data_IF_343016265752
#
_entry.id   IF_343016265752
#
_cell.length_a   1.000
_cell.length_b   1.000
_cell.length_c   1.000
_cell.angle_alpha   90.00
_cell.angle_beta   90.00
_cell.angle_gamma   90.00
#
_symmetry.space_group_name_H-M   'P 1'
#
loop_
_entity.id
_entity.type
_entity.pdbx_description
1 polymer ?
#
# COMPACT_ATOMS: atom_id res chain seq x y z
N UNK A 1 -13.22 8.92 -25.79
CA UNK A 1 -13.04 10.23 -24.64
C UNK A 1 -13.11 9.79 -23.84
N UNK A 2 -12.86 8.63 -23.11
CA UNK A 2 -13.09 7.93 -21.61
C UNK A 2 -11.57 7.86 -20.91
N UNK A 3 -10.50 7.67 -22.35
CA UNK A 3 -9.27 7.31 -21.83
C UNK A 3 -8.37 8.17 -21.51
N UNK A 4 -8.47 9.34 -21.18
CA UNK A 4 -7.82 10.20 -20.99
C UNK A 4 -8.30 10.46 -19.69
N UNK A 5 -9.33 10.13 -18.61
CA UNK A 5 -9.50 10.32 -17.56
C UNK A 5 -8.79 9.60 -16.60
N UNK A 6 -8.32 8.45 -17.09
CA UNK A 6 -7.71 7.77 -16.32
C UNK A 6 -6.06 7.93 -15.71
N UNK A 7 -5.41 8.48 -16.87
CA UNK A 7 -3.90 9.42 -16.71
C UNK A 7 -4.06 9.76 -15.45
N UNK A 8 -5.15 10.56 -14.82
CA UNK A 8 -5.05 11.15 -13.83
C UNK A 8 -5.81 10.57 -12.47
N UNK A 9 -6.35 9.29 -12.60
CA UNK A 9 -6.46 8.97 -11.69
C UNK A 9 -5.57 7.86 -10.63
N UNK A 10 -4.17 7.90 -11.01
CA UNK A 10 -3.51 6.71 -10.21
C UNK A 10 -3.33 7.07 -8.86
N UNK A 11 -2.93 8.67 -8.73
CA UNK A 11 -2.94 9.45 -7.28
C UNK A 11 -4.06 9.07 -6.43
N UNK A 12 -5.52 9.47 -6.96
CA UNK A 12 -6.24 9.12 -5.87
C UNK A 12 -6.48 7.51 -6.13
N UNK A 13 -6.32 6.35 -6.58
CA UNK A 13 -6.11 5.13 -6.62
C UNK A 13 -5.40 4.62 -5.48
N UNK A 14 -4.00 4.87 -5.59
CA UNK A 14 -2.76 5.05 -4.76
C UNK A 14 -3.46 5.14 -3.46
N UNK A 15 -4.08 6.31 -2.73
CA UNK A 15 -4.51 7.07 -1.82
C UNK A 15 -5.84 5.67 -1.50
N UNK A 16 -6.27 5.15 -1.88
CA UNK A 16 -7.72 4.86 -1.73
C UNK A 16 -7.39 3.10 -1.45
N UNK A 17 -6.32 2.92 -1.94
CA UNK A 17 -5.11 1.35 -2.04
C UNK A 17 -4.92 1.66 -0.66
N UNK A 18 -3.98 2.36 -0.54
CA UNK A 18 -3.16 2.61 0.83
C UNK A 18 -3.92 2.64 2.05
N UNK A 19 -4.71 3.34 2.16
CA UNK A 19 -5.79 3.43 3.18
C UNK A 19 -6.72 2.13 3.83
N UNK A 20 -7.16 1.60 2.62
CA UNK A 20 -7.87 0.27 2.64
C UNK A 20 -7.05 -0.63 3.15
N UNK A 21 -5.87 -0.84 2.69
CA UNK A 21 -4.57 -1.78 3.19
C UNK A 21 -4.03 -1.88 4.39
N UNK A 22 -4.05 -0.37 4.61
CA UNK A 22 -3.59 -0.14 6.21
C UNK A 22 -4.86 -0.51 7.04
N UNK A 23 -6.31 -0.51 6.65
CA UNK A 23 -7.07 -0.96 7.96
C UNK A 23 -7.61 -2.44 7.71
N UNK A 24 -7.25 -3.22 6.27
CA UNK A 24 -7.68 -4.52 5.89
C UNK A 24 -6.87 -5.48 6.15
N UNK A 25 -5.51 -5.37 5.91
CA UNK A 25 -4.26 -5.76 5.36
C UNK A 25 -4.13 -5.44 3.73
N UNK A 26 -2.93 -6.31 3.10
CA UNK A 26 -3.15 -6.13 1.86
C UNK A 26 -3.63 -7.15 1.09
N UNK A 27 -3.98 -8.14 1.58
CA UNK A 27 -5.00 -9.61 0.36
C UNK A 27 -6.31 -9.19 0.51
N UNK A 28 -6.79 -9.10 1.78
CA UNK A 28 -7.91 -8.58 1.71
C UNK A 28 -8.30 -6.80 1.13
N UNK A 29 -7.14 -5.94 1.36
CA UNK A 29 -7.54 -4.94 0.33
C UNK A 29 -7.49 -5.12 -1.45
N UNK A 30 -6.81 -5.62 -1.80
CA UNK A 30 -6.36 -6.35 -3.56
C UNK A 30 -7.93 -6.77 -3.64
N UNK A 31 -8.74 -7.79 -2.88
CA UNK A 31 -9.45 -8.74 -3.09
C UNK A 31 -10.76 -7.57 -3.50
N UNK A 32 -11.05 -6.49 -2.70
CA UNK A 32 -11.91 -5.76 -2.24
C UNK A 32 -11.38 -4.60 -3.37
N UNK A 33 -10.40 -4.16 -4.48
CA UNK A 33 -10.21 -3.18 -4.82
C UNK A 33 -10.42 -3.80 -6.23
N UNK A 34 -9.76 -4.39 -6.83
CA UNK A 34 -9.31 -5.35 -7.84
C UNK A 34 -10.55 -5.53 -8.87
N UNK A 35 -11.81 -5.80 -8.08
CA UNK A 35 -13.27 -6.10 -9.28
C UNK A 35 -14.03 -4.83 -8.87
N UNK A 36 -13.80 -3.43 -8.44
CA UNK A 36 -14.19 -1.90 -8.67
C UNK A 36 -13.05 -1.63 -9.65
N UNK A 37 -12.15 -1.88 -9.65
CA UNK A 37 -11.25 -1.63 -10.73
C UNK A 37 -11.67 -1.88 -12.14
N UNK A 38 -11.97 -3.21 -12.41
CA UNK A 38 -12.14 -3.97 -13.75
C UNK A 38 -13.82 -3.50 -13.99
N UNK A 39 -14.72 -2.83 -12.89
CA UNK A 39 -15.78 -2.55 -13.12
C UNK A 39 -16.08 -0.67 -13.92
N UNK A 40 -15.29 -0.39 -13.23
CA UNK A 40 -14.95 1.02 -13.52
C UNK A 40 -13.83 0.90 -15.18
N UNK A 41 -13.69 -0.27 -15.68
CA UNK A 41 -12.99 -0.04 -16.93
C UNK A 41 -10.91 -0.06 -16.82
N UNK A 42 -10.68 -0.10 -15.96
CA UNK A 42 -9.46 -0.11 -15.67
C UNK A 42 -8.79 -1.59 -16.27
N UNK A 43 -6.93 -1.15 -16.56
CA UNK A 43 -6.38 -1.98 -16.91
C UNK A 43 -5.26 -2.54 -16.25
N UNK A 44 -4.41 -3.56 -16.37
CA UNK A 44 -3.63 -3.61 -16.12
C UNK A 44 -2.50 -2.75 -15.50
N UNK A 45 -3.03 -1.46 -15.55
CA UNK A 45 -1.67 -0.59 -15.29
C UNK A 45 -2.56 -0.56 -14.00
N UNK A 46 -3.60 0.13 -13.57
CA UNK A 46 -4.21 0.26 -12.71
C UNK A 46 -4.60 -0.94 -11.79
N UNK A 47 -4.27 -2.41 -12.30
CA UNK A 47 -3.95 -3.31 -11.45
C UNK A 47 -2.89 -3.08 -10.79
N UNK A 48 -1.61 -2.91 -11.23
CA UNK A 48 -0.34 -2.55 -10.56
C UNK A 48 -0.28 -1.46 -9.67
N UNK A 49 -1.10 -0.49 -9.65
CA UNK A 49 -1.00 0.52 -8.64
C UNK A 49 -1.55 -0.58 -7.52
N UNK A 50 -2.69 -1.05 -7.77
CA UNK A 50 -3.59 -1.92 -6.31
C UNK A 50 -2.42 -2.63 -5.98
N UNK A 51 -1.53 -3.40 -6.73
CA UNK A 51 -0.69 -4.66 -6.37
C UNK A 51 0.45 -3.54 -5.65
N UNK A 52 0.94 -2.83 -6.47
CA UNK A 52 2.13 -1.66 -5.72
C UNK A 52 1.39 -1.35 -4.32
N UNK A 53 0.43 -0.34 -4.90
CA UNK A 53 0.31 0.18 -3.26
C UNK A 53 -0.33 -0.47 -2.28
N UNK A 54 -1.17 -1.37 -2.52
CA UNK A 54 -1.53 -2.40 -1.43
C UNK A 54 -0.39 -2.73 -0.80
N UNK A 55 0.86 -3.12 -1.44
CA UNK A 55 1.96 -4.11 -0.40
C UNK A 55 2.92 -3.17 0.37
N UNK A 56 3.04 -1.79 -0.43
CA UNK A 56 3.93 -0.40 -0.12
C UNK A 56 3.37 -0.22 1.44
N UNK A 57 2.21 0.19 1.27
CA UNK A 57 1.31 1.03 2.32
C UNK A 57 1.48 0.06 3.30
N UNK A 58 1.49 -1.20 3.98
CA UNK A 58 2.00 -2.49 4.86
C UNK A 58 2.85 -1.91 5.65
N UNK A 59 3.53 -0.80 5.31
CA UNK A 59 4.96 -0.50 5.83
C UNK A 59 4.76 1.05 6.77
N UNK A 60 4.05 1.48 6.76
CA UNK A 60 3.33 3.07 7.25
C UNK A 60 3.15 2.55 8.81
N UNK A 61 2.80 1.59 9.29
CA UNK A 61 3.55 1.20 10.62
C UNK A 61 3.15 0.09 11.11
N UNK A 62 3.72 -0.13 12.21
CA UNK A 62 4.00 -1.56 13.01
C UNK A 62 2.82 -2.63 12.80
N UNK A 63 1.51 -1.95 12.79
CA UNK A 63 0.32 -3.20 12.79
C UNK A 63 0.16 -2.76 11.44
N UNK A 64 0.36 -2.40 10.30
CA UNK A 64 -0.29 -2.09 9.01
C UNK A 64 -0.28 -3.28 8.03
N UNK A 65 0.46 -4.59 8.56
CA UNK A 65 0.66 -5.80 8.26
C UNK A 65 1.17 -6.88 9.04
N UNK A 66 0.21 -7.85 9.09
CA UNK A 66 0.76 -8.68 9.66
C UNK A 66 2.08 -9.24 9.66
N UNK A 67 2.73 -9.05 8.69
CA UNK A 67 4.50 -9.61 8.66
C UNK A 67 4.95 -8.77 9.48
N UNK A 68 4.74 -7.45 9.70
CA UNK A 68 5.48 -6.64 10.45
C UNK A 68 5.11 -7.19 12.29
N UNK A 69 4.09 -7.54 12.68
CA UNK A 69 3.83 -7.72 13.67
C UNK A 69 4.70 -9.71 14.10
N UNK A 70 5.06 -10.11 13.12
CA UNK A 70 5.63 -11.22 13.42
C UNK A 70 6.98 -11.01 13.20
N UNK A 71 7.55 -10.18 13.00
CA UNK A 71 8.80 -9.42 12.85
C UNK A 71 9.18 -9.08 13.97
N UNK A 72 8.59 -8.26 14.71
CA UNK A 72 8.20 -7.60 15.89
C UNK A 72 8.57 -8.50 17.39
N UNK A 73 7.21 -9.42 16.88
CA UNK A 73 7.03 -10.51 17.86
C UNK A 73 8.43 -11.45 17.92
N UNK A 74 9.11 -11.67 16.71
CA UNK A 74 10.47 -12.84 16.54
C UNK A 74 11.59 -11.60 17.25
N UNK A 75 11.31 -10.04 17.17
CA UNK A 75 12.40 -10.09 17.20
C UNK A 75 12.19 -9.82 19.37
N UNK A 76 11.51 -9.44 19.70
CA UNK A 76 11.08 -9.30 21.00
C UNK A 76 11.69 -10.81 21.86
N UNK A 77 11.51 -11.94 21.57
CA UNK A 77 12.04 -13.34 21.46
C UNK A 77 13.26 -13.51 21.80
N UNK A 78 14.41 -12.64 20.77
CA UNK A 78 15.61 -12.16 21.29
C UNK A 78 16.08 -11.15 22.19
N UNK A 79 14.77 -10.68 22.94
CA UNK A 79 15.41 -9.48 23.99
C UNK A 79 15.61 -7.97 23.35
N UNK A 80 15.26 -7.56 21.45
CA UNK A 80 15.22 -6.52 20.88
C UNK A 80 13.19 -6.04 20.73
N UNK A 81 13.09 -4.77 21.69
CA UNK A 81 11.71 -4.08 21.30
C UNK A 81 11.88 -3.20 20.03
N UNK A 82 10.75 -3.84 19.36
CA UNK A 82 10.33 -2.47 18.16
C UNK A 82 9.26 -2.09 18.28
N UNK A 83 9.03 -0.79 18.91
CA UNK A 83 8.03 0.36 19.54
C UNK A 83 7.04 0.79 18.59
N UNK A 84 5.97 0.90 18.71
CA UNK A 84 5.42 1.52 17.50
C UNK A 84 5.82 2.94 16.90
N UNK A 85 6.29 4.08 17.86
CA UNK A 85 6.58 5.01 17.25
C UNK A 85 7.85 5.01 16.60
N UNK A 86 9.02 4.07 17.47
CA UNK A 86 10.70 3.80 16.60
C UNK A 86 9.92 3.27 14.96
N UNK A 87 9.07 1.85 14.84
CA UNK A 87 8.97 1.60 13.46
C UNK A 87 8.60 2.81 12.65
N UNK A 88 6.94 3.56 13.03
CA UNK A 88 6.64 4.61 12.33
C UNK A 88 7.41 5.38 11.88
N UNK A 89 8.76 6.17 12.85
CA UNK A 89 9.92 6.74 12.79
C UNK A 89 10.41 6.87 10.97
N UNK A 90 10.35 5.28 10.53
CA UNK A 90 11.01 5.18 9.68
C UNK A 90 10.48 4.35 8.48
N UNK A 91 9.21 3.87 8.94
CA UNK A 91 7.78 3.06 8.10
C UNK A 91 6.94 4.60 7.30
N UNK A 92 6.64 5.06 8.34
CA UNK A 92 5.85 6.31 7.21
C UNK A 92 6.75 7.01 6.05
N UNK A 93 7.98 7.82 6.56
CA UNK A 93 8.96 8.13 5.54
C UNK A 93 8.62 7.25 4.41
N UNK A 94 9.46 6.11 4.38
CA UNK A 94 9.84 4.96 3.61
C UNK A 94 8.63 4.49 2.74
N UNK A 95 7.36 4.63 3.06
CA UNK A 95 6.15 3.74 2.87
C UNK A 95 5.82 5.44 1.79
N UNK A 96 5.65 6.61 1.99
CA UNK A 96 4.92 7.63 1.16
C UNK A 96 6.21 7.79 0.01
N UNK A 97 7.35 7.72 0.31
CA UNK A 97 8.48 7.93 -0.65
C UNK A 97 8.50 6.65 -1.41
N UNK A 98 8.16 5.47 -1.37
CA UNK A 98 8.17 4.18 -2.10
C UNK A 98 6.56 4.63 -2.87
N UNK A 99 5.59 4.99 -2.35
CA UNK A 99 4.64 5.40 -3.17
C UNK A 99 4.70 6.03 -3.85
N UNK A 100 5.24 7.33 -3.78
CA UNK A 100 5.25 8.56 -4.60
C UNK A 100 6.40 8.08 -5.99
N UNK A 101 7.54 7.45 -5.71
CA UNK A 101 8.45 6.48 -6.99
C UNK A 101 7.49 5.59 -7.65
N UNK A 102 6.53 5.13 -6.98
CA UNK A 102 5.24 4.13 -7.21
C UNK A 102 4.92 4.64 -8.57
N UNK A 103 3.64 5.64 -8.22
CA UNK A 103 3.03 6.21 -8.73
C UNK A 103 3.77 7.15 -10.17
N UNK A 104 5.41 7.77 -10.06
CA UNK A 104 5.65 8.28 -10.53
C UNK A 104 6.40 7.32 -11.67
N UNK A 105 6.40 5.94 -11.47
CA UNK A 105 6.91 5.08 -12.28
C UNK A 105 5.67 4.31 -12.87
N UNK A 106 5.14 4.00 -12.57
CA UNK A 106 3.35 3.44 -13.23
C UNK A 106 3.32 4.90 -14.35
N UNK A 107 2.94 6.12 -13.54
CA UNK A 107 2.64 7.04 -14.37
C UNK A 107 3.01 7.59 -16.15
N UNK A 108 4.22 7.29 -15.93
CA UNK A 108 5.08 7.63 -17.38
C UNK A 108 4.57 6.10 -18.00
#
# INVERSE_FOLDING_TARGET
>A
RTRHAIAHALLPLTAVTAVTSNLFSNVPAVLLLVPVVEEVGGGMRELLVVAMASTLAGNLTLVGSVANIIVAETARRHGVTVSFGAYALVGVPITLLTLAIGVAWLGR
#
